data_IF_308775972829
#
_entry.id   IF_308775972829
#
_cell.length_a   1.000
_cell.length_b   1.000
_cell.length_c   1.000
_cell.angle_alpha   90.00
_cell.angle_beta   90.00
_cell.angle_gamma   90.00
#
_symmetry.space_group_name_H-M   'P 1'
#
loop_
_entity.id
_entity.type
_entity.pdbx_description
1 polymer ?
#
# COMPACT_ATOMS: atom_id res chain seq x y z
N UNK A 1 -36.61 9.77 11.91
CA UNK A 1 -35.84 9.10 11.83
C UNK A 1 -34.28 8.92 13.02
N UNK A 2 -34.63 8.32 13.88
CA UNK A 2 -33.69 8.28 15.39
C UNK A 2 -32.56 7.69 14.50
N UNK A 3 -32.02 8.57 14.18
CA UNK A 3 -30.12 8.07 14.11
C UNK A 3 -29.56 7.26 15.39
N UNK A 4 -30.06 6.90 16.81
CA UNK A 4 -30.03 6.09 17.47
C UNK A 4 -29.96 4.89 17.07
N UNK A 5 -30.81 4.51 16.09
CA UNK A 5 -31.46 3.71 15.64
C UNK A 5 -30.62 2.64 14.42
N UNK A 6 -29.50 3.15 14.01
CA UNK A 6 -28.81 2.89 12.81
C UNK A 6 -27.88 1.93 13.68
N UNK A 7 -28.49 0.75 12.82
CA UNK A 7 -27.31 -0.79 13.02
C UNK A 7 -25.97 -0.32 12.66
N UNK A 8 -24.95 -0.10 13.76
CA UNK A 8 -23.54 0.01 13.33
C UNK A 8 -23.17 -1.52 13.10
N UNK A 9 -21.96 -1.44 12.26
CA UNK A 9 -21.27 -2.65 11.94
C UNK A 9 -21.22 -3.65 13.22
N UNK A 10 -21.56 -4.69 13.35
CA UNK A 10 -21.83 -5.21 14.47
C UNK A 10 -19.78 -5.92 15.18
N UNK A 11 -20.16 -6.45 16.24
CA UNK A 11 -18.88 -6.79 16.71
C UNK A 11 -18.32 -7.86 16.08
N UNK A 12 -19.47 -8.51 15.09
CA UNK A 12 -18.90 -9.98 14.71
C UNK A 12 -18.26 -9.85 13.11
N UNK A 13 -18.50 -8.43 12.72
CA UNK A 13 -17.78 -7.84 11.48
C UNK A 13 -16.30 -7.24 11.91
N UNK A 14 -16.50 -6.32 12.89
CA UNK A 14 -15.16 -5.73 12.93
C UNK A 14 -13.92 -6.32 13.71
N UNK A 15 -13.81 -7.72 14.02
CA UNK A 15 -13.08 -8.66 13.98
C UNK A 15 -12.36 -8.91 13.15
N UNK A 16 -13.42 -9.60 12.27
CA UNK A 16 -12.81 -10.06 10.69
C UNK A 16 -12.12 -8.86 10.12
N UNK A 17 -12.87 -7.56 9.89
CA UNK A 17 -12.49 -6.86 9.12
C UNK A 17 -10.98 -5.92 9.63
N UNK A 18 -10.38 -6.07 10.94
CA UNK A 18 -9.63 -5.65 11.48
C UNK A 18 -8.56 -6.86 11.57
N UNK A 19 -8.73 -7.96 11.28
CA UNK A 19 -7.66 -9.45 11.20
C UNK A 19 -7.20 -9.12 9.48
N UNK A 20 -8.22 -9.38 8.86
CA UNK A 20 -7.73 -8.64 7.11
C UNK A 20 -7.41 -7.64 7.07
N UNK A 21 -7.56 -6.17 7.80
CA UNK A 21 -6.70 -5.40 7.79
C UNK A 21 -5.21 -5.67 8.10
N UNK A 22 -5.05 -6.22 9.09
CA UNK A 22 -3.98 -6.48 10.10
C UNK A 22 -2.89 -7.46 8.99
N UNK A 23 -3.62 -8.73 8.09
CA UNK A 23 -2.97 -9.48 7.58
C UNK A 23 -2.85 -8.87 6.27
N UNK A 24 -3.86 -8.58 5.68
CA UNK A 24 -3.09 -8.03 4.33
C UNK A 24 -2.48 -6.71 4.32
N UNK A 25 -2.28 -5.96 5.51
CA UNK A 25 -1.25 -4.67 5.29
C UNK A 25 0.21 -4.96 5.84
N UNK A 26 0.24 -6.44 6.66
CA UNK A 26 1.53 -6.56 7.12
C UNK A 26 2.39 -7.35 6.34
N UNK A 27 1.20 -8.14 5.57
CA UNK A 27 2.14 -9.31 4.00
C UNK A 27 2.79 -8.05 3.30
N UNK A 28 4.12 -8.60 2.61
CA UNK A 28 4.92 -8.18 1.40
C UNK A 28 4.22 -8.07 0.18
N UNK A 29 4.79 -6.47 -0.35
CA UNK A 29 4.20 -6.17 -1.63
C UNK A 29 4.42 -4.81 -1.72
N UNK A 30 4.04 -3.71 -2.53
CA UNK A 30 5.05 -2.73 -3.30
C UNK A 30 4.94 -1.73 -2.30
N UNK A 31 3.91 -1.45 -1.43
CA UNK A 31 4.06 -0.18 -0.25
C UNK A 31 5.15 -0.64 0.70
N UNK A 32 4.91 -2.10 1.20
CA UNK A 32 5.81 -2.25 2.25
C UNK A 32 7.51 -2.76 1.95
N UNK A 33 7.65 -2.88 0.60
CA UNK A 33 8.77 -3.18 -0.20
C UNK A 33 9.57 -1.64 -0.08
N UNK A 34 8.76 -0.72 -0.79
CA UNK A 34 9.08 0.57 -1.01
C UNK A 34 9.22 1.62 0.44
N UNK A 35 8.67 1.26 1.77
CA UNK A 35 8.87 1.34 3.16
C UNK A 35 10.02 1.12 4.01
N UNK A 36 10.19 -0.50 3.50
CA UNK A 36 11.64 -0.80 3.91
C UNK A 36 12.38 -0.49 3.10
N UNK A 37 12.71 -0.34 1.97
CA UNK A 37 13.54 0.91 1.06
C UNK A 37 13.90 2.02 1.69
N UNK A 38 13.07 2.55 1.92
CA UNK A 38 12.55 4.21 2.24
C UNK A 38 13.86 4.27 3.86
N UNK A 39 13.11 3.50 4.83
CA UNK A 39 13.60 3.27 5.80
C UNK A 39 15.05 3.01 5.56
N UNK A 40 15.77 2.26 4.99
CA UNK A 40 17.41 1.90 4.94
C UNK A 40 17.74 2.74 4.27
N UNK A 41 17.34 3.60 3.32
CA UNK A 41 18.26 4.48 2.51
C UNK A 41 17.97 5.77 2.94
N UNK A 42 16.92 6.27 3.78
CA UNK A 42 16.77 7.61 4.53
C UNK A 42 16.41 7.88 5.90
N UNK A 43 16.10 6.42 6.18
CA UNK A 43 15.55 6.80 7.87
C UNK A 43 13.99 7.05 8.12
N UNK A 44 13.94 6.88 9.12
CA UNK A 44 12.56 6.81 9.48
C UNK A 44 11.85 7.90 9.46
N UNK A 45 12.13 9.45 9.92
CA UNK A 45 11.60 10.34 9.99
C UNK A 45 11.25 10.83 8.63
N UNK A 46 12.49 10.98 7.78
CA UNK A 46 12.23 11.34 6.13
C UNK A 46 11.25 10.34 5.49
N UNK A 47 10.99 8.71 5.67
CA UNK A 47 9.64 8.55 5.17
C UNK A 47 8.68 8.66 5.42
N UNK A 48 8.35 9.76 6.69
CA UNK A 48 7.02 9.80 7.06
C UNK A 48 6.12 10.48 6.47
N UNK A 49 6.62 11.08 5.53
CA UNK A 49 5.46 12.18 4.43
C UNK A 49 5.50 10.36 3.78
N UNK A 50 6.05 9.70 3.10
CA UNK A 50 5.86 8.44 2.11
C UNK A 50 4.80 7.53 2.73
N UNK A 51 5.02 7.13 4.24
CA UNK A 51 4.06 6.48 5.27
C UNK A 51 2.79 6.88 5.14
N UNK A 52 2.56 8.17 5.76
CA UNK A 52 1.22 9.14 6.01
C UNK A 52 -0.06 9.06 4.68
N UNK A 53 1.48 9.05 3.54
CA UNK A 53 0.66 9.06 2.16
C UNK A 53 0.34 8.08 1.72
N UNK A 54 0.69 6.95 1.68
CA UNK A 54 0.28 5.50 1.51
C UNK A 54 -0.99 5.22 2.38
N UNK A 55 -0.84 5.65 3.68
CA UNK A 55 -2.12 5.75 4.84
C UNK A 55 -3.15 5.96 4.31
N UNK A 56 -3.21 7.28 4.05
CA UNK A 56 -4.10 8.43 3.93
C UNK A 56 -4.63 7.91 2.37
N UNK A 57 -4.08 7.63 1.60
CA UNK A 57 -3.78 7.52 0.34
C UNK A 57 -4.97 6.10 0.00
N UNK A 58 -4.58 5.35 0.52
CA UNK A 58 -5.54 3.71 0.69
C UNK A 58 -6.67 4.55 1.81
N UNK A 59 -6.74 4.56 2.61
CA UNK A 59 -7.99 5.22 3.04
C UNK A 59 -9.07 5.71 2.19
N UNK A 60 -8.78 6.45 1.65
CA UNK A 60 -9.15 7.47 1.06
C UNK A 60 -10.04 6.46 -0.56
N UNK A 61 -8.77 5.95 -1.04
CA UNK A 61 -9.16 5.01 -1.86
C UNK A 61 -10.51 3.82 -1.87
N UNK A 62 -10.01 3.70 -0.10
CA UNK A 62 -11.63 2.84 0.28
C UNK A 62 -13.04 3.14 0.12
N UNK A 63 -12.89 4.78 0.41
CA UNK A 63 -13.87 5.45 0.29
C UNK A 63 -14.37 5.44 -0.87
N UNK A 64 -13.62 6.33 -1.75
CA UNK A 64 -14.03 6.44 -3.06
C UNK A 64 -14.65 5.17 -3.55
N UNK A 65 -13.78 3.97 -3.41
CA UNK A 65 -14.47 2.65 -4.19
C UNK A 65 -15.57 2.29 -3.67
N UNK A 66 -15.99 2.72 -2.45
CA UNK A 66 -17.07 2.35 -1.43
C UNK A 66 -18.39 2.90 -1.87
N UNK A 67 -18.15 4.27 -2.31
CA UNK A 67 -19.37 5.48 -2.48
C UNK A 67 -19.11 5.30 -4.13
N UNK A 68 -18.67 4.56 -5.39
CA UNK A 68 -19.21 4.29 -6.03
C UNK A 68 -18.15 4.19 -7.18
N UNK A 69 -17.03 4.56 -7.14
CA UNK A 69 -15.71 4.76 -8.35
C UNK A 69 -15.68 3.50 -8.60
N UNK A 70 -15.87 2.40 -8.17
CA UNK A 70 -15.75 0.51 -8.54
C UNK A 70 -16.74 0.27 -9.64
N UNK A 71 -17.80 1.29 -9.56
CA UNK A 71 -18.74 1.05 -10.57
C UNK A 71 -18.36 1.84 -12.02
N UNK A 72 -17.70 2.49 -12.23
CA UNK A 72 -16.94 3.57 -13.51
C UNK A 72 -16.05 2.92 -13.91
N UNK A 73 -15.11 2.42 -13.30
CA UNK A 73 -14.33 0.61 -13.83
C UNK A 73 -15.29 -0.36 -14.23
N UNK A 74 -16.42 -1.31 -13.73
CA UNK A 74 -16.93 -1.92 -14.56
C UNK A 74 -17.52 -1.60 -15.72
N UNK A 75 -18.24 0.22 -15.96
CA UNK A 75 -18.30 0.56 -16.98
C UNK A 75 -17.56 0.82 -18.06
N UNK A 76 -16.30 1.05 -17.50
CA UNK A 76 -14.98 1.22 -18.60
C UNK A 76 -13.87 0.74 -18.23
N UNK A 77 -13.93 -0.76 -18.79
CA UNK A 77 -13.21 -1.61 -18.67
C UNK A 77 -11.95 -1.49 -18.71
N UNK A 78 -11.55 -0.74 -19.53
CA UNK A 78 -10.22 -0.13 -20.60
C UNK A 78 -9.47 0.75 -19.57
N UNK A 79 -10.46 1.58 -18.92
CA UNK A 79 -9.70 2.51 -17.89
C UNK A 79 -8.71 1.64 -16.55
N UNK A 80 -9.43 0.32 -16.48
CA UNK A 80 -8.62 -0.45 -15.33
C UNK A 80 -7.53 -1.15 -16.18
N UNK A 81 -7.82 -1.68 -17.32
CA UNK A 81 -6.64 -2.39 -17.97
C UNK A 81 -5.31 -1.50 -17.96
N UNK A 82 -5.41 0.00 -18.45
CA UNK A 82 -4.76 0.85 -18.60
C UNK A 82 -4.35 1.45 -17.49
N UNK A 83 -4.57 1.32 -16.06
CA UNK A 83 -4.14 1.45 -15.05
C UNK A 83 -3.63 0.42 -14.34
N UNK A 84 -3.82 -0.92 -14.76
CA UNK A 84 -2.96 -2.11 -14.65
C UNK A 84 -1.43 -1.85 -15.36
N UNK A 85 -1.74 -1.59 -16.84
CA UNK A 85 -0.05 -1.61 -17.03
C UNK A 85 0.92 -0.75 -16.79
N UNK A 86 0.03 0.80 -16.74
CA UNK A 86 1.02 1.75 -16.55
C UNK A 86 0.89 1.55 -15.54
N UNK A 87 0.47 1.00 -13.85
CA UNK A 87 1.19 0.32 -12.44
C UNK A 87 2.59 -1.03 -12.63
N UNK A 88 2.44 -1.44 -13.57
CA UNK A 88 3.17 -2.73 -14.00
C UNK A 88 4.49 -2.07 -14.20
N UNK A 89 4.18 -1.13 -15.39
CA UNK A 89 5.64 -0.39 -15.80
C UNK A 89 6.23 0.66 -15.29
N UNK A 90 5.37 1.39 -14.54
CA UNK A 90 6.27 2.03 -13.49
C UNK A 90 6.96 1.27 -11.94
N UNK A 91 5.84 -0.05 -11.85
CA UNK A 91 6.67 -0.43 -10.32
C UNK A 91 7.97 -1.00 -11.12
N UNK A 92 8.06 -1.61 -12.18
CA UNK A 92 9.43 -1.87 -12.53
C UNK A 92 10.58 -0.35 -12.95
N UNK A 93 9.71 0.70 -13.09
CA UNK A 93 10.88 1.86 -12.90
C UNK A 93 11.29 2.03 -11.51
N UNK A 94 10.06 1.68 -10.96
CA UNK A 94 10.88 1.80 -9.27
C UNK A 94 11.64 0.20 -8.72
N UNK A 95 11.71 -0.59 -9.01
CA UNK A 95 12.51 -1.66 -8.73
C UNK A 95 13.99 -1.39 -9.50
N UNK A 96 14.00 -0.99 -10.54
CA UNK A 96 15.38 -0.53 -10.71
C UNK A 96 15.87 0.52 -10.39
N UNK A 97 14.85 1.98 -9.52
CA UNK A 97 15.40 2.43 -8.95
C UNK A 97 15.79 2.22 -7.50
N UNK A 98 15.27 1.42 -6.98
CA UNK A 98 14.97 0.88 -6.08
C UNK A 98 16.91 0.10 -5.64
N UNK A 99 16.97 -0.94 -7.14
CA UNK A 99 17.86 -1.52 -7.10
C UNK A 99 19.69 -0.62 -7.55
N UNK A 100 19.20 0.87 -7.93
CA UNK A 100 20.30 1.44 -7.78
C UNK A 100 20.64 2.30 -6.83
N UNK A 101 19.65 2.46 -5.47
CA UNK A 101 19.73 3.45 -3.90
C UNK A 101 20.86 2.37 -3.55
N UNK A 102 21.27 3.49 -3.00
CA UNK A 102 22.30 3.15 -1.85
C UNK A 102 23.65 2.80 -1.96
N UNK A 103 24.22 2.05 -0.95
CA UNK A 103 25.57 1.60 -1.58
C UNK A 103 26.64 2.51 -1.74
N UNK A 104 26.73 4.00 -1.91
CA UNK A 104 27.19 5.13 -2.35
C UNK A 104 27.88 5.51 -0.87
N UNK A 105 29.05 6.59 -1.17
CA UNK A 105 29.47 7.15 0.00
C UNK A 105 28.87 7.41 1.08
N UNK A 106 29.39 7.20 2.32
CA UNK A 106 29.12 7.89 3.52
C UNK A 106 27.85 8.87 4.10
N UNK A 107 26.91 7.94 4.39
CA UNK A 107 25.78 9.27 4.10
C UNK A 107 24.81 9.74 3.54
N UNK A 108 25.13 9.29 2.61
CA UNK A 108 23.80 10.47 1.16
C UNK A 108 23.13 9.22 0.36
N UNK A 109 21.95 8.86 1.00
CA UNK A 109 21.36 7.71 -0.13
C UNK A 109 21.20 8.70 -1.66
N UNK A 110 21.14 8.16 -2.67
CA UNK A 110 20.79 8.46 -3.78
C UNK A 110 19.10 8.80 -3.69
N UNK A 111 18.87 10.12 -4.47
CA UNK A 111 17.66 10.14 -4.72
C UNK A 111 16.80 10.76 -3.35
N UNK A 112 15.55 10.93 -3.58
CA UNK A 112 14.49 11.34 -2.38
C UNK A 112 13.43 10.33 -2.27
N UNK A 113 13.14 10.12 -0.90
CA UNK A 113 12.03 9.65 -0.52
C UNK A 113 11.05 9.82 -1.26
N UNK A 114 9.56 9.31 -1.33
CA UNK A 114 8.48 9.71 -1.78
C UNK A 114 7.66 10.80 -0.94
N UNK A 115 7.54 11.36 -1.67
CA UNK A 115 6.60 12.58 -1.09
C UNK A 115 5.05 12.01 -0.66
N UNK A 116 4.40 12.97 -0.03
CA UNK A 116 2.99 12.38 0.53
C UNK A 116 2.30 11.87 -0.94
N UNK A 117 2.38 13.15 -1.83
CA UNK A 117 1.00 12.70 -2.98
C UNK A 117 1.98 11.87 -4.06
N UNK A 118 2.74 11.74 -3.70
CA UNK A 118 3.46 10.62 -4.89
C UNK A 118 3.05 9.47 -4.31
N UNK A 119 2.69 9.02 -2.60
CA UNK A 119 2.62 7.84 -2.45
C UNK A 119 1.36 7.40 -1.85
N UNK A 120 0.40 8.51 -1.75
CA UNK A 120 -0.92 8.67 -2.25
C UNK A 120 -1.55 7.94 -3.71
N UNK A 121 -0.96 8.79 -4.72
CA UNK A 121 -1.25 8.70 -5.71
C UNK A 121 -1.26 7.21 -6.35
N UNK A 122 0.14 6.71 -5.88
CA UNK A 122 0.62 5.38 -6.37
C UNK A 122 -0.66 4.23 -5.88
N UNK A 123 -1.65 4.51 -5.05
CA UNK A 123 -2.69 3.40 -4.65
C UNK A 123 -3.09 2.88 -5.45
N UNK A 124 -3.43 4.08 -6.26
CA UNK A 124 -4.44 3.83 -7.67
C UNK A 124 -3.67 2.94 -9.05
N UNK A 125 -2.73 2.59 -9.24
CA UNK A 125 -1.87 1.91 -9.68
C UNK A 125 -1.55 0.79 -8.94
N UNK A 126 -1.27 0.68 -7.84
CA UNK A 126 -0.74 -0.43 -7.01
C UNK A 126 -2.45 -1.68 -7.18
N UNK A 127 -1.76 -3.10 -7.73
CA UNK A 127 -3.22 -4.02 -7.54
C UNK A 127 -3.35 -4.01 -6.09
N UNK A 128 -2.42 -4.64 -5.66
CA UNK A 128 -2.68 -4.93 -3.82
C UNK A 128 -3.69 -4.06 -3.19
N UNK A 129 -3.39 -2.73 -3.67
CA UNK A 129 -4.37 -1.55 -2.90
C UNK A 129 -5.82 -1.69 -3.14
N UNK A 130 -6.12 -2.09 -4.58
CA UNK A 130 -7.23 -2.38 -5.25
C UNK A 130 -7.65 -3.70 -5.00
N UNK A 131 -6.85 -4.50 -4.59
CA UNK A 131 -7.84 -6.10 -4.43
C UNK A 131 -8.02 -5.75 -2.46
N UNK A 132 -7.40 -5.34 -1.77
CA UNK A 132 -7.86 -5.13 -0.71
C UNK A 132 -8.88 -3.98 -0.78
N UNK A 133 -9.19 -3.16 -1.42
CA UNK A 133 -10.12 -2.04 -1.28
C UNK A 133 -11.53 -2.67 -1.69
N UNK A 134 -11.57 -3.08 -2.30
CA UNK A 134 -12.84 -3.55 -3.60
C UNK A 134 -12.93 -4.63 -2.08
N UNK A 135 -12.02 -5.24 -1.43
CA UNK A 135 -12.22 -6.84 -0.55
C UNK A 135 -13.35 -6.27 0.55
N UNK A 136 -12.65 -4.88 0.61
CA UNK A 136 -13.45 -4.52 2.49
C UNK A 136 -14.61 -3.73 1.65
N UNK A 137 -14.48 -3.55 0.58
CA UNK A 137 -16.33 -2.83 0.12
C UNK A 137 -17.12 -3.70 0.04
N UNK A 138 -16.19 -5.10 -0.83
CA UNK A 138 -17.79 -6.20 -0.58
C UNK A 138 -17.77 -6.62 0.51
N UNK A 139 -17.13 -7.32 1.83
CA UNK A 139 -17.44 -7.79 2.34
C UNK A 139 -17.44 -7.21 3.60
N UNK A 140 -17.26 -6.42 3.95
CA UNK A 140 -17.41 -5.43 5.63
C UNK A 140 -18.45 -4.32 5.39
N UNK A 141 -18.77 -4.27 4.20
CA UNK A 141 -20.27 -3.31 4.30
C UNK A 141 -21.53 -3.49 3.90
N UNK A 142 -22.02 -4.41 5.02
CA UNK A 142 -23.62 -4.80 4.95
C UNK A 142 -24.29 -3.02 4.26
N UNK A 143 -25.07 -3.93 3.54
CA UNK A 143 -26.10 -2.97 2.43
C UNK A 143 -26.91 -1.64 3.49
N UNK A 144 -27.61 -3.03 5.09
CA UNK A 144 -27.77 -2.15 5.85
C UNK A 144 -26.84 -0.82 6.30
N UNK A 145 -27.15 0.04 6.39
CA UNK A 145 -26.10 1.50 6.77
C UNK A 145 -25.37 1.13 6.19
N UNK A 146 -25.37 1.48 4.82
CA UNK A 146 -23.79 0.93 3.95
C UNK A 146 -23.29 1.97 4.34
N UNK A 147 -23.24 3.53 4.41
CA UNK A 147 -22.72 4.53 4.27
C UNK A 147 -21.88 4.51 5.69
N UNK A 148 -22.64 4.49 6.79
CA UNK A 148 -22.07 4.22 8.09
C UNK A 148 -20.95 3.25 8.41
N UNK A 149 -21.19 1.87 7.54
CA UNK A 149 -20.33 0.65 7.74
C UNK A 149 -19.19 1.60 7.16
N UNK A 150 -19.37 2.04 5.83
CA UNK A 150 -17.95 2.39 4.88
C UNK A 150 -17.24 3.53 5.76
N UNK A 151 -17.90 4.16 6.13
CA UNK A 151 -16.69 5.16 7.15
C UNK A 151 -16.13 4.31 8.78
N UNK A 152 -17.13 3.56 8.99
CA UNK A 152 -16.57 2.68 10.32
C UNK A 152 -14.74 1.99 9.69
N UNK A 153 -15.37 0.90 8.45
CA UNK A 153 -14.32 0.18 7.73
C UNK A 153 -12.75 0.84 7.69
N UNK A 154 -13.61 2.29 6.72
CA UNK A 154 -12.18 2.89 6.28
C UNK A 154 -10.81 3.44 7.32
N UNK A 155 -12.20 3.78 8.63
CA UNK A 155 -11.37 4.25 9.88
C UNK A 155 -10.56 3.43 9.99
N UNK A 156 -11.33 2.01 10.31
CA UNK A 156 -10.76 0.60 11.04
C UNK A 156 -9.68 0.27 10.06
N UNK A 157 -9.63 0.39 9.08
CA UNK A 157 -8.99 -0.13 8.16
C UNK A 157 -7.11 0.97 8.11
N UNK A 158 -7.29 2.71 8.17
CA UNK A 158 -6.63 3.45 8.54
C UNK A 158 -6.00 3.06 9.63
N UNK A 159 -6.43 2.91 10.70
CA UNK A 159 -6.23 2.63 12.20
C UNK A 159 -4.72 1.33 11.93
N UNK A 160 -5.68 0.31 11.50
CA UNK A 160 -5.26 -1.25 11.55
C UNK A 160 -3.42 -1.06 10.58
N UNK A 161 -3.72 -0.20 9.63
CA UNK A 161 -3.02 -0.05 8.22
C UNK A 161 -2.08 0.55 8.83
N UNK A 162 -1.69 1.65 9.59
CA UNK A 162 -0.80 2.60 9.70
C UNK A 162 0.57 2.10 10.71
N UNK A 163 0.19 1.13 11.62
CA UNK A 163 1.28 0.57 12.63
C UNK A 163 1.76 -0.59 11.81
N UNK A 164 0.70 -1.32 10.69
CA UNK A 164 1.34 -2.26 10.25
C UNK A 164 2.44 -2.24 9.30
N UNK A 165 2.56 -1.00 8.19
CA UNK A 165 3.10 -0.07 6.96
C UNK A 165 4.32 0.13 8.24
N UNK A 166 3.85 0.51 9.36
CA UNK A 166 5.40 1.46 9.87
C UNK A 166 6.15 -0.18 10.22
N UNK A 167 5.39 -1.13 10.23
CA UNK A 167 6.53 -1.93 10.77
C UNK A 167 7.92 -2.54 9.61
N UNK A 168 7.47 -2.07 8.67
CA UNK A 168 8.22 -2.11 7.19
C UNK A 168 9.42 -1.26 7.43
N UNK A 169 8.65 -0.06 7.49
CA UNK A 169 9.86 1.79 8.02
C UNK A 169 10.55 1.30 9.02
N UNK A 170 10.44 0.90 10.01
CA UNK A 170 11.49 0.92 11.27
C UNK A 170 11.90 -0.42 11.46
N UNK A 171 11.74 -1.48 10.35
CA UNK A 171 12.80 -2.71 10.18
C UNK A 171 13.94 -1.91 9.04
N UNK A 172 13.25 -1.52 7.88
CA UNK A 172 14.66 -0.99 7.27
C UNK A 172 15.30 0.42 7.55
N UNK A 173 14.57 0.92 8.88
CA UNK A 173 15.15 1.72 9.77
C UNK A 173 16.49 0.99 10.60
N UNK A 174 16.23 -0.17 11.10
CA UNK A 174 16.67 -0.72 12.08
C UNK A 174 17.75 -1.69 11.37
N UNK A 175 17.74 -1.75 10.31
CA UNK A 175 18.78 -2.95 9.13
C UNK A 175 19.60 -1.62 9.04
N UNK A 176 19.40 -0.03 8.54
CA UNK A 176 20.24 0.77 8.46
C UNK A 176 21.04 1.10 9.08
N UNK A 177 21.14 0.76 10.32
CA UNK A 177 21.96 1.00 11.49
C UNK A 177 23.16 -0.24 12.02
N UNK A 178 22.82 -1.22 11.40
CA UNK A 178 23.48 -2.45 11.40
C UNK A 178 24.57 -3.03 9.80
N UNK A 179 23.64 -2.38 8.67
CA UNK A 179 24.23 -2.95 7.76
C UNK A 179 25.32 -1.67 7.19
N UNK A 180 26.56 -1.83 7.57
CA UNK A 180 27.75 -0.52 6.94
C UNK A 180 28.03 -1.16 5.60
N UNK A 181 28.09 -1.87 5.36
CA UNK A 181 29.18 -2.72 4.60
C UNK A 181 28.37 -1.81 3.33
N UNK A 182 28.71 -1.81 2.11
CA UNK A 182 27.87 -1.11 0.68
C UNK A 182 27.00 -2.09 -0.01
N UNK A 183 27.99 -3.33 0.17
CA UNK A 183 27.41 -4.38 -0.63
C UNK A 183 26.13 -5.24 -0.17
N UNK A 184 26.15 -4.85 1.67
CA UNK A 184 25.14 -5.16 1.73
C UNK A 184 24.15 -4.54 1.35
N UNK A 185 24.09 -2.99 1.43
CA UNK A 185 23.07 -2.20 1.33
C UNK A 185 22.44 -2.53 0.30
N UNK A 186 23.50 -3.00 -0.76
CA UNK A 186 22.91 -3.39 -2.60
C UNK A 186 22.07 -4.19 -2.28
N UNK A 187 22.46 -5.35 -1.96
CA UNK A 187 22.16 -6.87 -1.45
C UNK A 187 20.65 -6.63 -0.99
N UNK A 188 19.75 -5.87 -0.37
CA UNK A 188 19.40 -5.56 0.65
C UNK A 188 18.39 -4.68 -0.61
N UNK A 189 18.81 -3.96 -1.12
CA UNK A 189 18.32 -3.06 -2.35
C UNK A 189 17.32 -4.17 -3.72
N UNK A 190 18.81 -4.76 -4.08
CA UNK A 190 18.54 -5.53 -5.02
C UNK A 190 17.29 -6.80 -4.33
N UNK A 191 17.40 -7.38 -3.32
CA UNK A 191 16.30 -8.46 -2.93
C UNK A 191 14.88 -7.67 -3.09
N UNK A 192 14.67 -6.68 -2.34
CA UNK A 192 13.91 -5.51 -2.50
C UNK A 192 13.33 -5.31 -3.76
N UNK A 193 14.02 -5.16 -4.68
CA UNK A 193 13.75 -4.88 -6.08
C UNK A 193 13.01 -5.67 -6.40
N UNK A 194 13.82 -7.17 -6.63
CA UNK A 194 13.24 -8.36 -7.38
C UNK A 194 11.79 -8.39 -6.36
N UNK A 195 11.40 -8.24 -5.00
CA UNK A 195 10.27 -8.36 -4.40
C UNK A 195 9.39 -7.72 -4.81
N UNK A 196 9.51 -6.28 -5.50
CA UNK A 196 8.84 -5.68 -6.25
C UNK A 196 8.16 -6.24 -7.39
N UNK A 197 9.44 -6.63 -7.94
CA UNK A 197 9.23 -7.39 -9.52
C UNK A 197 8.21 -8.47 -9.68
N UNK A 198 8.25 -9.26 -8.48
CA UNK A 198 7.83 -10.59 -7.54
C UNK A 198 6.51 -10.35 -7.90
N UNK A 199 6.18 -8.87 -7.56
CA UNK A 199 4.69 -8.71 -6.96
C UNK A 199 3.92 -8.68 -8.34
N UNK A 200 4.22 -8.08 -9.54
CA UNK A 200 3.85 -8.47 -10.62
C UNK A 200 3.58 -9.71 -11.30
N UNK A 201 3.37 -10.71 -10.26
CA UNK A 201 3.06 -12.17 -11.03
C UNK A 201 1.48 -12.21 -11.36
N UNK A 202 0.60 -12.20 -10.94
CA UNK A 202 -0.49 -11.87 -11.25
C UNK A 202 -0.85 -10.82 -12.91
N UNK A 203 0.14 -9.97 -13.14
CA UNK A 203 -0.27 -9.42 -14.31
C UNK A 203 0.38 -10.06 -14.69
N UNK A 204 1.77 -10.30 -15.38
CA UNK A 204 2.45 -11.23 -16.06
C UNK A 204 1.40 -12.60 -16.23
N UNK A 205 0.77 -13.54 -15.76
CA UNK A 205 -0.14 -14.35 -15.53
C UNK A 205 -1.52 -13.58 -16.70
N UNK A 206 -1.83 -12.69 -16.56
CA UNK A 206 -3.10 -11.78 -17.02
C UNK A 206 -2.55 -11.68 -18.81
N UNK A 207 -1.24 -11.58 -18.68
CA UNK A 207 -0.59 -11.27 -20.42
C UNK A 207 -0.63 -12.60 -21.48
N UNK A 208 -0.70 -13.85 -20.62
CA UNK A 208 -0.34 -15.03 -21.22
C UNK A 208 -1.79 -15.80 -21.34
N UNK A 209 -2.92 -15.06 -20.69
CA UNK A 209 -4.24 -15.56 -21.00
C UNK A 209 -5.26 -14.55 -21.92
#
# INVERSE_FOLDING_TARGET
SNWADVPLMSLSLLGPLAMFALVSSITPGPNNVMLASSGLNFGFKRSMPHLLGVNLGFTFMIFLVGVGLGSVFQQVPQLYTVLKYAGAAYLLYLAWKIANSGGMDEGEARGKPFTFLQAAAFQWVNPKAWVMAVGVVATYTPQNSFFANLVIATIVCGVVNLPSIGVWVTFGTALRRVLHKPWAIRAFNVGMALLLVASLYPVALDMLH
#
